data_IF_827682428540
#
_entry.id   IF_827682428540
#
_cell.length_a   1.000
_cell.length_b   1.000
_cell.length_c   1.000
_cell.angle_alpha   90.00
_cell.angle_beta   90.00
_cell.angle_gamma   90.00
#
_symmetry.space_group_name_H-M   'P 1'
#
loop_
_entity.id
_entity.type
_entity.pdbx_description
1 polymer ?
#
# COMPACT_ATOMS: atom_id res chain seq x y z
N UNK A 1 -3.67 -15.83 14.62
CA UNK A 1 -2.70 -15.34 13.52
C UNK A 1 -3.26 -13.97 13.18
N UNK A 2 -2.41 -12.90 13.26
CA UNK A 2 -2.99 -11.14 13.44
C UNK A 2 -2.76 -10.95 12.10
N UNK A 3 -3.84 -10.70 11.33
CA UNK A 3 -3.76 -9.95 9.95
C UNK A 3 -4.45 -8.54 10.26
N UNK A 4 -3.62 -7.78 10.93
CA UNK A 4 -4.10 -6.07 11.04
C UNK A 4 -3.79 -5.44 9.21
N UNK A 5 -5.11 -5.37 8.44
CA UNK A 5 -5.13 -5.56 7.19
C UNK A 5 -5.41 -4.08 7.12
N UNK A 6 -4.53 -2.66 8.47
CA UNK A 6 -4.63 -1.44 8.18
C UNK A 6 -3.33 -1.31 7.81
N UNK A 7 -2.95 -0.21 6.70
CA UNK A 7 -1.83 -0.43 5.92
C UNK A 7 -1.82 1.20 6.32
N UNK A 8 -1.39 1.67 6.85
CA UNK A 8 -1.21 3.44 8.05
C UNK A 8 -0.19 3.61 6.30
N UNK A 9 -0.92 5.70 5.89
CA UNK A 9 -0.56 6.19 5.18
C UNK A 9 0.99 6.33 5.16
N UNK A 10 1.36 6.58 6.53
CA UNK A 10 2.55 6.67 6.48
C UNK A 10 3.95 5.52 6.38
N UNK A 11 2.96 4.20 6.43
CA UNK A 11 3.56 3.13 5.80
C UNK A 11 3.32 2.65 4.36
N UNK A 12 2.52 3.28 3.66
CA UNK A 12 2.93 3.48 1.97
C UNK A 12 3.25 4.57 1.90
N UNK A 13 4.03 5.51 2.29
CA UNK A 13 4.55 7.19 1.87
C UNK A 13 5.96 6.21 2.30
N UNK A 14 6.26 5.57 3.11
CA UNK A 14 7.51 5.02 3.49
C UNK A 14 8.10 3.93 2.57
N UNK A 15 6.94 3.05 2.32
CA UNK A 15 7.31 1.86 1.23
C UNK A 15 7.47 2.63 -0.08
N UNK A 16 7.00 3.97 -0.71
CA UNK A 16 6.93 4.65 -1.75
C UNK A 16 8.41 5.11 -1.76
N UNK A 17 9.02 5.84 -0.86
CA UNK A 17 10.47 6.03 -0.50
C UNK A 17 11.86 4.93 -0.32
N UNK A 18 11.07 3.71 0.11
CA UNK A 18 12.08 2.60 0.86
C UNK A 18 11.45 1.36 0.22
N UNK A 19 11.27 1.53 -1.31
CA UNK A 19 10.43 0.11 -1.77
C UNK A 19 11.45 -1.09 -1.54
N UNK A 20 12.89 -1.15 -1.35
CA UNK A 20 13.54 -1.80 -1.02
C UNK A 20 13.23 -2.90 0.29
N UNK A 21 12.83 -2.27 1.13
CA UNK A 21 12.24 -2.58 2.54
C UNK A 21 10.65 -3.12 2.39
N UNK A 22 9.97 -2.65 1.55
CA UNK A 22 8.77 -2.87 1.52
C UNK A 22 8.33 -3.83 0.50
N UNK A 23 9.12 -4.66 -0.05
CA UNK A 23 8.98 -5.67 -1.38
C UNK A 23 7.88 -6.66 -0.78
N UNK A 24 8.02 -7.17 0.53
CA UNK A 24 6.46 -8.07 1.07
C UNK A 24 5.38 -7.15 1.24
N UNK A 25 5.45 -6.17 0.59
CA UNK A 25 4.20 -4.58 1.48
C UNK A 25 3.04 -5.09 0.00
N UNK A 26 2.14 -6.44 0.56
CA UNK A 26 0.78 -6.66 -0.20
C UNK A 26 -0.82 -5.86 0.49
N UNK A 27 -0.69 -5.47 -0.97
CA UNK A 27 -1.88 -4.64 -0.83
C UNK A 27 -3.56 -5.29 -1.30
N UNK A 28 -4.51 -5.05 -1.01
CA UNK A 28 -5.59 -5.73 -1.59
C UNK A 28 -6.57 -4.43 -2.08
N UNK A 29 -6.46 -4.66 -3.26
CA UNK A 29 -7.37 -3.85 -4.84
C UNK A 29 -8.87 -4.46 -4.79
N UNK A 30 -10.29 -3.74 -4.50
CA UNK A 30 -11.30 -4.25 -4.94
C UNK A 30 -11.51 -5.30 -6.05
N UNK A 31 -10.80 -6.45 -5.64
CA UNK A 31 -10.77 -7.82 -6.30
C UNK A 31 -9.82 -8.76 -6.36
N UNK A 32 -8.37 -8.06 -6.29
CA UNK A 32 -7.17 -8.36 -6.51
C UNK A 32 -6.09 -8.27 -5.40
N UNK A 33 -5.08 -9.01 -4.85
CA UNK A 33 -3.86 -8.47 -4.04
C UNK A 33 -3.10 -8.30 -5.10
N UNK A 34 -1.97 -7.35 -4.63
CA UNK A 34 -0.94 -7.14 -5.46
C UNK A 34 0.30 -6.15 -4.76
N UNK A 35 1.23 -6.40 -4.81
CA UNK A 35 2.91 -5.55 -4.06
C UNK A 35 2.63 -4.29 -4.45
N UNK A 36 2.58 -3.10 -3.34
CA UNK A 36 2.54 -1.96 -3.54
C UNK A 36 3.89 -1.45 -4.27
N UNK A 37 5.15 -1.79 -3.82
CA UNK A 37 6.28 -1.54 -4.92
C UNK A 37 6.09 -1.79 -6.48
N UNK A 38 5.32 -2.83 -6.78
CA UNK A 38 5.57 -3.21 -7.97
C UNK A 38 4.05 -2.79 -8.56
N UNK A 39 3.94 -1.66 -8.07
CA UNK A 39 2.60 -0.92 -8.65
C UNK A 39 3.16 0.40 -9.38
N UNK A 40 2.61 1.19 -10.12
CA UNK A 40 3.53 2.57 -10.72
C UNK A 40 2.68 3.54 -9.61
N UNK A 41 3.80 4.59 -9.57
CA UNK A 41 3.88 5.70 -8.34
C UNK A 41 2.15 6.63 -8.56
N UNK A 42 2.20 6.39 -9.76
CA UNK A 42 0.42 7.26 -9.98
C UNK A 42 -0.42 6.12 -9.05
N UNK A 43 -0.45 4.84 -9.12
CA UNK A 43 -1.44 3.87 -8.47
C UNK A 43 -1.15 3.87 -7.02
N UNK A 44 0.28 4.23 -6.77
CA UNK A 44 0.52 4.04 -5.31
C UNK A 44 -0.15 5.44 -4.71
N UNK A 45 0.12 6.22 -5.34
CA UNK A 45 -0.63 7.66 -4.59
C UNK A 45 -1.89 7.32 -4.82
N UNK A 46 -2.97 6.68 -5.34
CA UNK A 46 -4.14 6.43 -5.59
C UNK A 46 -4.80 5.59 -4.22
N UNK A 47 -3.88 4.82 -4.41
CA UNK A 47 -3.71 3.40 -2.82
C UNK A 47 -3.81 4.70 -1.20
N UNK A 48 -2.86 5.40 -1.72
CA UNK A 48 -2.67 5.98 -0.08
C UNK A 48 -3.73 7.05 -0.07
N UNK A 49 -4.31 7.93 -0.99
CA UNK A 49 -5.74 8.64 -1.42
C UNK A 49 -6.54 7.93 -0.68
N UNK A 50 -6.57 6.59 -1.18
CA UNK A 50 -8.30 5.45 -0.59
C UNK A 50 -7.74 5.24 0.70
N UNK A 51 -6.90 5.63 1.05
CA UNK A 51 -6.73 4.83 2.39
C UNK A 51 -6.67 5.95 3.90
N UNK A 52 -6.27 7.14 3.19
CA UNK A 52 -6.43 8.32 3.92
C UNK A 52 -7.99 8.72 3.52
N UNK A 53 -8.59 8.87 2.47
CA UNK A 53 -10.24 9.29 2.48
C UNK A 53 -11.17 7.86 3.12
N UNK A 54 -10.69 6.70 3.00
CA UNK A 54 -11.33 5.84 3.46
C UNK A 54 -12.26 5.52 4.91
N UNK A 55 -12.87 6.81 4.86
CA UNK A 55 -14.20 6.54 6.18
C UNK A 55 -13.74 6.42 7.54
#
# INVERSE_FOLDING_TARGET
QIQFNIVSNEKLREAQKNSEQHKDLLIRVAGYSAFFVELDSKIQEDIIDRVEHGV
#
